data_IF_276539917085
#
_entry.id   IF_276539917085
#
_cell.length_a   1.000
_cell.length_b   1.000
_cell.length_c   1.000
_cell.angle_alpha   90.00
_cell.angle_beta   90.00
_cell.angle_gamma   90.00
#
_symmetry.space_group_name_H-M   'P 1'
#
loop_
_entity.id
_entity.type
_entity.pdbx_description
1 polymer ?
#
# COMPACT_ATOMS: atom_id res chain seq x y z
N UNK A 1 52.06 -55.88 25.55
CA UNK A 1 51.31 -56.16 24.66
C UNK A 1 50.24 -55.03 24.65
N UNK A 2 49.72 -54.85 23.25
CA UNK A 2 48.78 -54.09 22.56
C UNK A 2 48.60 -52.42 22.86
N UNK A 3 49.54 -51.94 21.74
CA UNK A 3 48.26 -50.48 21.10
C UNK A 3 46.64 -50.26 21.90
N UNK A 4 46.90 -49.07 21.75
CA UNK A 4 46.53 -47.93 20.42
C UNK A 4 45.81 -46.61 21.04
N UNK A 5 46.16 -45.24 20.83
CA UNK A 5 45.17 -44.18 20.68
C UNK A 5 44.64 -43.27 21.85
N UNK A 6 45.12 -42.01 21.70
CA UNK A 6 44.48 -40.78 21.87
C UNK A 6 42.82 -40.44 22.69
N UNK A 7 43.08 -39.58 22.68
CA UNK A 7 41.79 -38.70 24.18
C UNK A 7 42.31 -37.29 24.50
N UNK A 8 42.20 -36.45 23.65
CA UNK A 8 41.89 -35.11 24.35
C UNK A 8 42.84 -34.10 25.79
N UNK A 9 43.30 -33.23 24.68
CA UNK A 9 44.37 -32.68 25.24
C UNK A 9 43.50 -30.99 24.36
N UNK A 10 44.05 -30.12 25.41
CA UNK A 10 42.38 -28.78 25.17
C UNK A 10 41.58 -28.58 25.35
N UNK A 11 40.90 -28.58 27.11
CA UNK A 11 40.21 -27.82 27.64
C UNK A 11 41.03 -26.86 28.45
N UNK A 12 41.00 -25.37 27.90
CA UNK A 12 41.25 -23.94 28.42
C UNK A 12 41.87 -23.34 27.49
N UNK A 13 40.85 -22.62 26.48
CA UNK A 13 41.23 -21.61 26.04
C UNK A 13 39.75 -20.43 26.14
N UNK A 14 38.91 -20.58 26.62
CA UNK A 14 37.35 -19.93 26.40
C UNK A 14 37.20 -18.80 27.04
N UNK A 15 38.07 -18.29 28.08
CA UNK A 15 37.95 -16.93 29.02
C UNK A 15 38.82 -15.35 28.74
N UNK A 16 39.43 -15.34 27.63
CA UNK A 16 40.10 -14.29 27.63
C UNK A 16 39.75 -13.00 26.39
N UNK A 17 38.42 -13.02 26.03
CA UNK A 17 38.06 -12.28 25.00
C UNK A 17 37.08 -11.53 25.05
N UNK A 18 36.40 -11.67 26.52
CA UNK A 18 35.13 -10.76 26.39
C UNK A 18 34.73 -9.39 27.52
N UNK A 19 36.05 -8.77 28.13
CA UNK A 19 36.57 -7.76 28.45
C UNK A 19 37.16 -6.17 27.74
N UNK A 20 36.69 -6.49 26.45
CA UNK A 20 37.59 -5.05 25.65
C UNK A 20 36.36 -4.57 24.70
N UNK A 21 35.30 -4.80 24.97
CA UNK A 21 34.38 -4.32 23.88
C UNK A 21 33.69 -3.02 24.82
N UNK A 22 33.41 -2.41 25.51
CA UNK A 22 32.88 -1.19 26.32
C UNK A 22 33.71 0.46 26.01
N UNK A 23 33.90 0.37 24.64
CA UNK A 23 34.37 1.93 23.95
C UNK A 23 33.99 2.48 22.73
N UNK A 24 33.06 1.37 22.24
CA UNK A 24 32.54 1.79 20.52
C UNK A 24 31.00 2.91 21.04
N UNK A 25 31.23 3.98 20.80
CA UNK A 25 30.19 4.67 20.29
C UNK A 25 29.13 4.03 19.26
N UNK A 26 28.10 4.08 19.94
CA UNK A 26 26.67 3.56 18.76
C UNK A 26 26.96 4.14 17.49
N UNK A 27 27.86 4.86 16.82
CA UNK A 27 27.22 5.34 15.39
C UNK A 27 25.96 4.61 15.03
N UNK A 28 24.71 4.52 15.26
CA UNK A 28 23.80 3.64 13.97
C UNK A 28 24.20 4.34 12.90
N UNK A 29 24.72 2.75 12.69
CA UNK A 29 24.50 3.04 10.61
C UNK A 29 23.48 3.53 9.92
N UNK A 30 22.54 4.57 10.26
CA UNK A 30 21.89 4.98 9.38
C UNK A 30 22.45 5.86 8.40
N UNK A 31 21.80 4.31 7.08
CA UNK A 31 21.93 5.06 5.90
C UNK A 31 21.74 5.93 5.45
N UNK A 32 22.67 6.99 4.98
CA UNK A 32 22.46 8.35 4.49
C UNK A 32 20.81 8.22 3.81
N UNK A 33 20.40 9.50 3.65
CA UNK A 33 19.37 9.68 3.44
C UNK A 33 20.06 9.52 1.69
N UNK A 34 18.93 8.80 0.53
CA UNK A 34 19.61 8.65 -0.78
C UNK A 34 18.99 10.43 -0.58
N UNK A 35 19.80 11.17 -1.67
CA UNK A 35 19.48 12.51 -2.23
C UNK A 35 19.25 11.49 -3.65
N UNK A 36 17.61 11.88 -3.37
CA UNK A 36 16.76 11.67 -4.58
C UNK A 36 17.36 12.34 -5.71
N UNK A 37 18.15 12.68 -5.84
CA UNK A 37 18.64 13.80 -6.97
C UNK A 37 17.57 13.25 -8.29
N UNK A 38 16.88 14.36 -8.68
CA UNK A 38 15.53 14.38 -10.06
C UNK A 38 16.54 13.77 -10.95
N UNK A 39 16.04 12.82 -11.50
CA UNK A 39 16.37 12.31 -12.94
C UNK A 39 15.93 13.19 -13.97
N UNK A 40 17.24 13.82 -14.17
CA UNK A 40 17.03 14.69 -15.11
C UNK A 40 16.74 13.22 -16.59
N UNK A 41 17.06 12.51 -16.67
CA UNK A 41 16.67 11.84 -17.87
C UNK A 41 16.07 10.51 -17.97
N UNK A 42 15.18 10.60 -17.62
CA UNK A 42 13.71 9.44 -17.53
C UNK A 42 13.76 8.45 -18.46
N UNK A 43 14.06 9.04 -19.68
CA UNK A 43 14.28 8.04 -21.03
C UNK A 43 15.88 6.95 -20.38
N UNK A 44 16.27 7.73 -19.96
CA UNK A 44 17.78 6.92 -19.93
C UNK A 44 17.93 5.69 -18.46
N UNK A 45 16.73 6.06 -17.53
CA UNK A 45 16.45 4.94 -17.00
C UNK A 45 15.70 3.85 -17.89
N UNK A 46 14.57 4.11 -18.22
CA UNK A 46 13.83 3.49 -18.73
C UNK A 46 14.30 2.61 -20.14
N UNK A 47 15.07 2.87 -21.08
CA UNK A 47 16.15 2.04 -21.49
C UNK A 47 17.11 1.90 -20.53
N UNK A 48 17.49 1.45 -19.48
CA UNK A 48 18.29 0.19 -18.40
C UNK A 48 17.54 -0.22 -18.40
N UNK A 49 16.18 -0.62 -18.66
CA UNK A 49 15.08 -1.27 -18.09
C UNK A 49 14.79 -2.84 -19.44
N UNK A 50 14.98 -3.92 -18.57
CA UNK A 50 14.98 -5.21 -19.23
C UNK A 50 13.76 -5.46 -19.62
N UNK A 51 13.59 -6.09 -21.18
CA UNK A 51 12.16 -6.52 -21.44
C UNK A 51 11.20 -7.06 -20.24
N UNK A 52 11.81 -7.78 -19.68
CA UNK A 52 10.80 -8.23 -18.11
C UNK A 52 10.39 -7.15 -17.34
N UNK A 53 11.34 -6.68 -16.99
CA UNK A 53 11.51 -5.26 -16.24
C UNK A 53 10.05 -4.17 -16.99
N UNK A 54 10.03 -4.12 -17.82
CA UNK A 54 9.52 -3.25 -18.58
C UNK A 54 7.63 -3.55 -19.00
N UNK A 55 7.77 -5.21 -18.81
CA UNK A 55 6.64 -5.47 -18.89
C UNK A 55 6.48 -5.60 -17.69
N UNK A 56 6.63 -5.65 -16.51
CA UNK A 56 6.26 -5.74 -15.12
C UNK A 56 6.22 -4.11 -14.69
N UNK A 57 6.32 -3.19 -15.40
CA UNK A 57 6.29 -1.71 -15.34
C UNK A 57 4.83 -2.17 -15.65
N UNK A 58 4.53 -2.06 -16.96
CA UNK A 58 3.04 -2.79 -17.55
C UNK A 58 2.27 -2.99 -17.10
N UNK A 59 2.77 -4.16 -16.13
CA UNK A 59 1.87 -4.88 -15.28
C UNK A 59 1.59 -4.44 -13.54
N UNK A 60 2.30 -2.98 -13.88
CA UNK A 60 2.06 -2.39 -12.53
C UNK A 60 0.48 -1.83 -12.95
N UNK A 61 0.37 -1.37 -14.10
CA UNK A 61 -0.89 -0.90 -14.88
C UNK A 61 -1.77 -2.09 -14.74
N UNK A 62 -1.66 -3.11 -14.08
CA UNK A 62 -2.69 -4.39 -14.65
C UNK A 62 -3.43 -3.80 -13.56
N UNK A 63 -5.03 -3.70 -13.56
CA UNK A 63 -6.07 -3.56 -13.31
C UNK A 63 -6.51 -3.84 -11.52
N UNK A 64 -6.81 -2.89 -10.62
CA UNK A 64 -7.25 -3.25 -9.15
C UNK A 64 -7.92 -3.99 -9.35
N UNK A 65 -7.39 -5.65 -8.98
CA UNK A 65 -8.00 -6.92 -8.75
C UNK A 65 -9.00 -6.61 -7.21
N UNK A 66 -10.06 -5.99 -7.37
CA UNK A 66 -10.58 -5.81 -5.94
C UNK A 66 -10.56 -7.12 -5.10
N UNK A 67 -10.02 -7.02 -3.91
CA UNK A 67 -9.62 -8.08 -3.15
C UNK A 67 -9.97 -7.35 -1.76
N UNK A 68 -10.92 -8.75 -1.62
CA UNK A 68 -11.92 -9.11 0.29
C UNK A 68 -10.53 -8.86 1.13
N UNK A 69 -10.65 -8.69 1.89
CA UNK A 69 -9.61 -9.03 3.46
C UNK A 69 -10.16 -10.32 3.34
N UNK A 70 -9.29 -11.95 3.62
CA UNK A 70 -9.90 -12.94 4.33
C UNK A 70 -10.70 -13.21 5.50
N UNK A 71 -9.97 -12.13 6.38
CA UNK A 71 -10.93 -11.98 7.34
C UNK A 71 -12.13 -11.46 7.61
N UNK A 72 -12.58 -11.01 6.15
CA UNK A 72 -14.41 -10.45 6.39
C UNK A 72 -15.10 -11.33 6.14
N UNK A 73 -15.74 -11.36 6.96
CA UNK A 73 -16.99 -13.05 6.91
C UNK A 73 -18.04 -11.76 5.84
N UNK A 74 -17.80 -12.63 4.40
CA UNK A 74 -18.78 -11.94 3.24
C UNK A 74 -20.35 -12.55 3.36
N UNK A 75 -20.55 -13.73 4.28
CA UNK A 75 -22.24 -14.48 4.52
C UNK A 75 -22.53 -14.40 6.04
N UNK A 76 -21.93 -13.01 6.23
CA UNK A 76 -22.78 -12.62 7.81
C UNK A 76 -23.15 -11.06 7.69
N UNK A 77 -24.49 -10.94 7.98
CA UNK A 77 -24.99 -9.32 8.04
C UNK A 77 -24.44 -8.84 9.24
N UNK A 78 -23.28 -9.11 9.83
CA UNK A 78 -22.60 -8.51 10.73
C UNK A 78 -21.73 -7.09 9.72
N UNK A 79 -21.89 -6.20 10.46
CA UNK A 79 -21.41 -4.66 10.10
C UNK A 79 -19.61 -4.97 9.98
N UNK A 80 -19.47 -4.63 8.73
CA UNK A 80 -17.68 -4.44 8.38
C UNK A 80 -16.92 -3.13 8.00
N UNK A 81 -16.04 -3.10 8.13
CA UNK A 81 -15.10 -1.79 8.22
C UNK A 81 -14.41 -1.73 6.74
N UNK A 82 -14.61 -1.19 5.46
CA UNK A 82 -14.04 -1.56 4.04
C UNK A 82 -13.46 -0.17 4.12
N UNK A 83 -12.56 0.21 3.20
CA UNK A 83 -11.88 1.36 2.03
C UNK A 83 -12.24 0.72 1.03
N UNK A 84 -13.42 1.65 0.43
CA UNK A 84 -13.93 1.76 -1.26
C UNK A 84 -12.44 2.47 -1.93
N UNK A 85 -11.56 1.77 -2.56
CA UNK A 85 -10.98 2.87 -3.50
C UNK A 85 -11.74 3.16 -5.20
N UNK A 86 -11.18 4.41 -5.11
CA UNK A 86 -11.96 5.04 -6.71
C UNK A 86 -11.35 4.62 -8.02
N UNK A 87 -11.62 4.72 -8.91
CA UNK A 87 -10.59 3.93 -10.32
C UNK A 87 -9.74 5.47 -10.48
N UNK A 88 -10.71 6.49 -10.62
CA UNK A 88 -9.89 7.84 -10.37
C UNK A 88 -8.64 8.22 -9.48
N UNK A 89 -7.19 8.50 -10.09
CA UNK A 89 -6.53 8.56 -8.96
C UNK A 89 -6.27 9.82 -8.33
N UNK A 90 -6.21 10.34 -7.39
CA UNK A 90 -5.98 11.07 -6.45
C UNK A 90 -5.19 12.63 -7.14
N UNK A 91 -5.50 14.13 -6.89
CA UNK A 91 -5.28 14.88 -7.95
C UNK A 91 -4.27 15.38 -8.54
N UNK A 92 -3.26 15.47 -7.56
CA UNK A 92 -1.75 15.49 -7.70
C UNK A 92 -1.29 14.54 -8.05
N UNK A 93 -1.51 13.10 -8.85
CA UNK A 93 -1.28 11.61 -9.04
C UNK A 93 -1.60 12.08 -10.75
N UNK A 94 -3.02 12.10 -10.90
CA UNK A 94 -3.86 12.47 -12.12
C UNK A 94 -2.85 13.49 -12.84
N UNK A 95 -2.79 14.84 -12.38
CA UNK A 95 -1.76 15.82 -12.86
C UNK A 95 -0.96 15.31 -13.49
N UNK A 96 0.51 14.46 -12.91
CA UNK A 96 1.80 13.67 -12.95
C UNK A 96 1.42 12.42 -13.99
N UNK A 97 0.19 12.15 -13.95
CA UNK A 97 -0.40 10.78 -15.06
C UNK A 97 -0.57 11.77 -16.26
N UNK A 98 -1.06 12.47 -16.17
CA UNK A 98 -1.48 13.51 -17.73
C UNK A 98 -0.12 14.13 -18.50
N UNK A 99 1.04 14.49 -17.39
CA UNK A 99 1.91 15.50 -17.95
C UNK A 99 2.44 14.04 -18.60
N UNK A 100 2.94 12.89 -17.95
CA UNK A 100 3.54 11.74 -18.50
C UNK A 100 3.03 11.65 -20.11
N UNK A 101 1.92 11.56 -20.58
CA UNK A 101 0.93 11.39 -21.30
C UNK A 101 1.02 12.40 -22.31
N UNK A 102 1.98 13.64 -21.93
CA UNK A 102 1.84 14.82 -22.66
C UNK A 102 0.96 16.18 -22.66
N UNK A 103 -0.60 16.14 -21.63
CA UNK A 103 -1.50 16.51 -21.72
C UNK A 103 -0.98 17.11 -20.33
N UNK A 104 -1.65 18.51 -20.26
CA UNK A 104 -1.48 19.49 -19.16
C UNK A 104 -3.39 19.45 -18.40
N UNK A 105 -3.42 19.28 -17.65
CA UNK A 105 -4.23 19.35 -16.89
C UNK A 105 -4.45 20.13 -15.67
N UNK A 106 -4.85 21.48 -15.49
CA UNK A 106 -4.82 21.90 -14.34
C UNK A 106 -4.85 21.24 -12.40
N UNK A 107 -4.32 21.59 -11.43
CA UNK A 107 -4.75 21.07 -10.64
C UNK A 107 -6.30 21.16 -10.04
N UNK A 108 -6.88 22.39 -10.17
CA UNK A 108 -8.14 22.72 -10.08
C UNK A 108 -9.16 21.46 -10.69
N UNK A 109 -8.67 21.27 -12.39
CA UNK A 109 -9.39 20.36 -12.91
C UNK A 109 -9.42 18.95 -12.41
N UNK A 110 -8.51 18.49 -11.79
CA UNK A 110 -8.08 17.30 -11.40
C UNK A 110 -9.03 17.28 -9.83
N UNK A 111 -8.80 18.24 -8.82
CA UNK A 111 -9.44 18.07 -7.55
C UNK A 111 -11.15 18.53 -7.79
N UNK A 112 -11.54 18.96 -8.79
CA UNK A 112 -12.58 19.13 -9.35
C UNK A 112 -13.77 17.54 -9.66
N UNK A 113 -12.80 16.53 -10.14
CA UNK A 113 -13.02 15.00 -10.84
C UNK A 113 -12.90 14.59 -9.66
N UNK A 114 -11.94 14.56 -8.57
CA UNK A 114 -11.91 14.08 -7.26
C UNK A 114 -13.09 14.23 -6.53
N UNK A 115 -13.67 15.69 -6.47
CA UNK A 115 -14.99 15.94 -5.95
C UNK A 115 -16.07 15.49 -6.03
N UNK A 116 -16.29 15.54 -7.56
CA UNK A 116 -17.45 15.11 -8.32
C UNK A 116 -18.22 13.60 -7.80
N UNK A 117 -16.59 12.62 -7.92
CA UNK A 117 -16.80 11.36 -7.74
C UNK A 117 -16.93 11.12 -6.16
N UNK A 118 -16.70 11.76 -5.20
CA UNK A 118 -16.96 11.98 -4.08
C UNK A 118 -18.46 11.77 -3.70
N UNK A 119 -18.65 12.88 -4.35
CA UNK A 119 -20.08 13.70 -4.52
C UNK A 119 -21.50 12.53 -4.90
N UNK A 120 -21.11 12.04 -6.26
CA UNK A 120 -22.29 10.98 -6.75
C UNK A 120 -22.14 9.62 -5.70
N UNK A 121 -20.63 9.41 -5.34
CA UNK A 121 -20.55 7.95 -4.57
C UNK A 121 -21.58 8.14 -3.62
N UNK A 122 -21.21 9.53 -2.27
CA UNK A 122 -22.10 10.16 -0.89
C UNK A 122 -23.73 9.82 -1.59
N UNK A 123 -24.24 10.20 -3.02
CA UNK A 123 -25.19 10.24 -3.49
C UNK A 123 -26.37 8.91 -3.69
N UNK A 124 -25.08 8.30 -4.04
CA UNK A 124 -25.43 6.56 -4.29
C UNK A 124 -25.45 6.13 -3.12
N UNK A 125 -25.05 6.04 -1.84
CA UNK A 125 -24.75 5.64 -0.54
C UNK A 125 -26.12 6.00 -0.14
N UNK A 126 -26.61 7.10 -0.19
CA UNK A 126 -28.11 8.19 0.50
C UNK A 126 -29.26 7.42 -0.18
N UNK A 127 -28.87 7.00 -1.26
CA UNK A 127 -30.23 6.56 -2.08
C UNK A 127 -30.10 4.79 -1.97
N UNK A 128 -29.18 3.84 -1.15
CA UNK A 128 -29.44 2.79 -0.76
C UNK A 128 -29.94 2.96 0.48
N UNK A 129 -29.69 3.73 1.32
CA UNK A 129 -30.51 3.36 2.95
C UNK A 129 -32.20 4.08 2.59
N UNK A 130 -32.62 5.12 1.44
CA UNK A 130 -33.77 5.14 1.27
C UNK A 130 -34.64 3.95 0.67
N UNK A 131 -34.06 2.75 0.23
CA UNK A 131 -34.74 1.94 -0.01
C UNK A 131 -34.67 0.95 0.81
N UNK A 132 -36.50 0.46 1.39
CA UNK A 132 -36.51 -0.40 2.27
C UNK A 132 -35.68 -1.71 2.59
N UNK A 133 -35.60 -2.21 3.87
CA UNK A 133 -34.84 -3.21 4.26
C UNK A 133 -35.05 -4.19 3.25
N UNK A 134 -33.87 -4.99 2.78
CA UNK A 134 -33.76 -6.17 1.58
C UNK A 134 -34.21 -7.56 2.19
N UNK A 135 -34.71 -7.84 3.41
CA UNK A 135 -35.07 -8.51 4.68
C UNK A 135 -33.28 -9.47 4.87
N UNK A 136 -32.58 -9.47 4.16
CA UNK A 136 -31.51 -9.94 4.69
C UNK A 136 -30.10 -9.03 5.14
N UNK A 137 -30.51 -7.63 4.97
CA UNK A 137 -29.36 -6.80 5.95
C UNK A 137 -30.29 -5.41 6.05
N UNK A 138 -29.92 -4.81 7.03
CA UNK A 138 -30.49 -3.15 7.23
C UNK A 138 -29.72 -2.18 6.39
N UNK A 139 -30.16 -1.35 5.36
CA UNK A 139 -29.12 -0.43 4.19
C UNK A 139 -29.29 0.67 5.41
N UNK A 140 -29.75 1.31 6.41
CA UNK A 140 -30.03 1.78 6.88
C UNK A 140 -28.35 1.98 7.77
N UNK A 141 -27.41 0.88 8.32
CA UNK A 141 -26.52 0.82 8.88
C UNK A 141 -25.07 1.21 8.18
N UNK A 142 -25.65 1.11 6.45
CA UNK A 142 -24.66 1.82 5.71
C UNK A 142 -24.16 2.91 6.10
N UNK A 143 -23.00 3.51 5.99
CA UNK A 143 -22.12 4.98 6.70
C UNK A 143 -20.67 5.06 6.06
N UNK A 144 -20.95 5.81 5.28
CA UNK A 144 -19.62 6.31 5.20
C UNK A 144 -18.96 7.28 6.27
N UNK A 145 -17.63 6.55 6.74
CA UNK A 145 -17.20 7.11 7.64
C UNK A 145 -15.82 8.35 7.93
N UNK A 146 -15.33 8.18 6.47
CA UNK A 146 -13.84 8.71 6.24
C UNK A 146 -14.08 9.03 4.79
N UNK A 147 -13.51 10.05 3.79
CA UNK A 147 -12.86 10.58 2.73
C UNK A 147 -11.42 10.50 2.68
N UNK A 148 -11.23 9.87 1.72
CA UNK A 148 -9.47 9.88 1.23
C UNK A 148 -9.52 10.93 -0.15
N UNK A 149 -8.56 11.57 0.04
CA UNK A 149 -8.34 12.41 -1.36
C UNK A 149 -7.13 12.77 -1.98
N UNK A 150 -5.94 12.25 -0.86
CA UNK A 150 -4.78 12.62 -1.09
C UNK A 150 -3.97 11.71 -1.59
N UNK A 151 -3.51 10.66 -0.60
CA UNK A 151 -2.98 9.48 -0.56
C UNK A 151 -3.34 8.41 -1.34
N UNK A 152 -4.87 8.13 -1.63
CA UNK A 152 -5.51 7.55 -2.21
C UNK A 152 -6.72 8.18 -2.51
N UNK A 153 -7.46 8.00 -3.88
CA UNK A 153 -9.04 8.72 -3.86
C UNK A 153 -10.28 7.36 -3.43
N UNK A 154 -10.78 7.73 -2.07
CA UNK A 154 -12.13 6.87 -2.33
C UNK A 154 -12.64 6.77 -1.08
N UNK A 155 -13.13 5.75 -0.24
CA UNK A 155 -14.42 6.18 1.47
C UNK A 155 -13.70 5.58 2.19
N UNK A 156 -13.78 5.41 2.97
CA UNK A 156 -13.83 4.46 4.40
C UNK A 156 -15.46 4.35 4.75
N UNK A 157 -15.55 3.12 4.56
CA UNK A 157 -17.02 2.60 4.72
C UNK A 157 -17.79 1.56 6.08
N UNK A 158 -18.59 1.52 6.61
CA UNK A 158 -19.66 0.23 7.15
C UNK A 158 -20.34 0.04 6.26
N UNK A 159 -20.72 -1.11 6.01
CA UNK A 159 -21.68 -2.05 5.76
C UNK A 159 -21.52 -3.62 6.02
N UNK A 160 -22.87 -4.26 5.35
CA UNK A 160 -23.11 -5.40 6.02
C UNK A 160 -22.35 -6.28 5.24
N UNK A 161 -21.66 -7.10 5.77
CA UNK A 161 -20.95 -8.31 5.08
C UNK A 161 -21.38 -9.30 3.85
N UNK A 162 -23.00 -9.59 3.76
CA UNK A 162 -23.71 -10.06 2.59
C UNK A 162 -23.98 -8.84 1.83
N UNK A 163 -24.00 -9.50 1.06
CA UNK A 163 -24.31 -8.92 -0.40
C UNK A 163 -25.78 -8.80 -0.79
#
# INVERSE_FOLDING_TARGET
MKRRKKGKLLIGTLAVGMLLSQGIPYNVLAESPVELNPVDNVETVLKSLSADQRKALEQLDANPNFTISPDIDANSPELVKVIVEFNQAPAKIEVMKQAAKGKKISSSAASAKVDEEHKVFKKHVESLKSKKDAGTYETQKVKITHEYKNAINGVAMTLPGVA
#
